data_IF_279681985267
#
_entry.id   IF_279681985267
#
_cell.length_a   1.000
_cell.length_b   1.000
_cell.length_c   1.000
_cell.angle_alpha   90.00
_cell.angle_beta   90.00
_cell.angle_gamma   90.00
#
_symmetry.space_group_name_H-M   'P 1'
#
loop_
_entity.id
_entity.type
_entity.pdbx_description
1 polymer ?
#
# COMPACT_ATOMS: atom_id res chain seq x y z
N UNK A 1 30.17 -36.80 6.26
CA UNK A 1 30.07 -35.56 5.96
C UNK A 1 29.60 -35.26 4.97
N UNK A 2 27.88 -35.55 4.83
CA UNK A 2 27.39 -34.84 3.42
C UNK A 2 26.22 -33.99 3.80
N UNK A 3 26.07 -33.18 5.11
CA UNK A 3 25.14 -32.53 5.70
C UNK A 3 25.57 -31.10 4.51
N UNK A 4 24.85 -30.32 4.33
CA UNK A 4 24.62 -28.89 4.02
C UNK A 4 24.36 -27.54 4.26
N UNK A 5 24.89 -26.65 5.20
CA UNK A 5 24.05 -25.73 5.45
C UNK A 5 24.45 -24.10 4.56
N UNK A 6 23.64 -23.83 4.15
CA UNK A 6 23.60 -22.73 3.44
C UNK A 6 22.68 -21.69 3.81
N UNK A 7 23.13 -20.23 4.48
CA UNK A 7 22.75 -18.91 4.48
C UNK A 7 22.87 -17.65 3.70
N UNK A 8 21.63 -17.22 3.83
CA UNK A 8 21.22 -16.08 2.88
C UNK A 8 21.57 -14.58 3.92
N UNK A 9 22.55 -14.32 3.18
CA UNK A 9 23.81 -13.57 4.47
C UNK A 9 22.65 -11.99 4.44
N UNK A 10 21.98 -11.71 3.61
CA UNK A 10 21.60 -9.76 3.34
C UNK A 10 19.87 -10.59 4.36
N UNK A 11 19.01 -11.40 3.94
CA UNK A 11 18.21 -11.75 4.92
C UNK A 11 18.14 -12.69 5.98
N UNK A 12 19.34 -13.34 6.14
CA UNK A 12 19.47 -13.93 7.22
C UNK A 12 19.01 -15.38 7.26
N UNK A 13 18.30 -15.71 6.64
CA UNK A 13 17.55 -17.14 6.10
C UNK A 13 18.79 -18.25 6.25
N UNK A 14 18.17 -18.79 6.48
CA UNK A 14 19.20 -20.27 6.74
C UNK A 14 18.13 -21.55 6.59
N UNK A 15 19.47 -22.35 5.20
CA UNK A 15 18.34 -23.76 5.40
C UNK A 15 19.31 -24.96 5.69
N UNK A 16 18.77 -25.68 5.84
CA UNK A 16 19.50 -27.26 5.82
C UNK A 16 19.39 -28.56 5.26
N UNK A 17 20.28 -28.90 4.87
CA UNK A 17 20.19 -30.13 3.90
C UNK A 17 20.53 -31.55 4.30
N UNK A 18 20.42 -32.42 4.81
CA UNK A 18 21.01 -33.79 5.18
C UNK A 18 20.31 -35.02 4.60
N UNK A 19 19.50 -35.21 3.58
CA UNK A 19 19.13 -36.37 2.69
C UNK A 19 19.51 -37.00 2.27
N UNK A 20 20.44 -37.05 1.75
CA UNK A 20 20.93 -37.56 0.71
C UNK A 20 22.70 -37.55 1.00
N UNK A 21 23.36 -39.18 0.43
CA UNK A 21 24.55 -39.01 1.06
C UNK A 21 25.81 -38.51 0.11
N UNK A 22 25.32 -37.82 -0.79
CA UNK A 22 26.25 -37.23 -1.61
C UNK A 22 26.20 -35.22 -0.97
N UNK A 23 27.11 -34.77 -0.80
CA UNK A 23 27.30 -33.20 -0.51
C UNK A 23 26.32 -32.66 -1.56
N UNK A 24 26.80 -32.87 -3.01
CA UNK A 24 26.50 -32.29 -4.11
C UNK A 24 25.12 -31.96 -3.94
N UNK A 25 24.26 -33.26 -4.16
CA UNK A 25 22.92 -33.53 -3.99
C UNK A 25 22.05 -32.73 -3.01
N UNK A 26 22.71 -32.82 -1.98
CA UNK A 26 21.83 -31.82 -0.91
C UNK A 26 21.95 -30.36 -0.64
N UNK A 27 23.65 -30.06 -1.70
CA UNK A 27 23.45 -28.55 -1.72
C UNK A 27 22.37 -28.31 -3.07
N UNK A 28 22.46 -28.79 -4.18
CA UNK A 28 21.32 -28.66 -4.79
C UNK A 28 19.60 -28.12 -4.27
N UNK A 29 19.15 -29.26 -3.87
CA UNK A 29 18.09 -29.11 -2.91
C UNK A 29 17.84 -28.10 -2.00
N UNK A 30 19.26 -28.21 -1.11
CA UNK A 30 19.41 -27.05 -0.03
C UNK A 30 19.12 -25.38 -0.87
N UNK A 31 19.45 -25.18 -2.21
CA UNK A 31 19.65 -23.64 -2.96
C UNK A 31 18.21 -23.70 -3.61
N UNK A 32 17.49 -25.01 -3.66
CA UNK A 32 16.03 -24.41 -4.62
C UNK A 32 15.30 -24.56 -3.62
N UNK A 33 15.25 -25.14 -2.16
CA UNK A 33 14.82 -24.47 -1.33
C UNK A 33 14.79 -23.17 -0.72
N UNK A 34 16.14 -22.84 -0.55
CA UNK A 34 16.66 -21.40 -0.15
C UNK A 34 16.00 -20.72 -1.28
N UNK A 35 16.06 -20.66 -3.15
CA UNK A 35 15.35 -19.84 -3.27
C UNK A 35 14.01 -19.63 -3.56
N UNK A 36 12.88 -20.36 -3.33
CA UNK A 36 11.65 -20.80 -2.91
C UNK A 36 11.57 -19.93 -1.26
N UNK A 37 11.83 -19.89 -0.67
CA UNK A 37 12.09 -19.11 0.89
C UNK A 37 12.26 -17.81 0.22
N UNK A 38 13.37 -17.47 -0.51
CA UNK A 38 13.43 -16.27 -0.86
C UNK A 38 12.64 -15.57 -1.29
N UNK A 39 12.28 -16.13 -2.43
CA UNK A 39 10.78 -15.49 -3.42
C UNK A 39 9.69 -15.19 -2.35
N UNK A 40 9.25 -16.47 -1.62
CA UNK A 40 7.88 -15.97 -0.39
C UNK A 40 8.75 -15.12 0.10
N UNK A 41 9.85 -14.93 0.74
CA UNK A 41 10.19 -13.59 2.18
C UNK A 41 9.71 -12.44 1.18
N UNK A 42 10.25 -12.01 -0.32
CA UNK A 42 10.54 -10.64 -0.39
C UNK A 42 8.90 -10.58 -1.49
N UNK A 43 8.11 -11.61 -1.38
CA UNK A 43 7.09 -11.42 -1.95
C UNK A 43 5.80 -10.59 -0.98
N UNK A 44 6.07 -11.32 0.41
CA UNK A 44 5.50 -11.35 2.00
C UNK A 44 5.36 -9.72 2.42
N UNK A 45 6.88 -9.33 1.94
CA UNK A 45 7.22 -8.15 2.15
C UNK A 45 6.46 -6.89 1.41
N UNK A 46 6.61 -7.16 0.05
CA UNK A 46 5.94 -6.31 -0.83
C UNK A 46 4.38 -6.59 -0.77
N UNK A 47 3.87 -7.95 -0.34
CA UNK A 47 2.82 -8.09 -0.04
C UNK A 47 2.07 -6.77 0.78
N UNK A 48 2.69 -7.18 1.96
CA UNK A 48 2.80 -6.27 3.55
C UNK A 48 2.49 -4.59 3.42
N UNK A 49 3.84 -4.61 2.33
CA UNK A 49 3.40 -3.00 1.98
C UNK A 49 2.70 -2.14 1.33
N UNK A 50 2.40 -3.34 0.65
CA UNK A 50 0.75 -2.88 -0.36
C UNK A 50 -0.43 -2.70 0.12
N UNK A 51 -0.38 -3.71 1.20
CA UNK A 51 -1.88 -3.98 2.13
C UNK A 51 -1.85 -3.03 3.57
N UNK A 52 -0.43 -2.60 3.78
CA UNK A 52 -0.56 -1.44 4.48
C UNK A 52 -0.97 0.05 3.88
N UNK A 53 -0.25 0.34 2.97
CA UNK A 53 -0.62 1.61 1.89
C UNK A 53 -2.00 1.49 1.89
N UNK A 54 -2.55 0.74 0.65
CA UNK A 54 -4.30 0.37 0.44
C UNK A 54 -5.18 0.52 2.07
N UNK A 55 -4.74 0.11 2.90
CA UNK A 55 -5.35 0.37 4.39
C UNK A 55 -5.52 1.28 4.78
N UNK A 56 -4.01 2.16 4.67
CA UNK A 56 -4.09 3.69 5.28
C UNK A 56 -4.78 4.44 3.99
N UNK A 57 -4.78 4.42 2.95
CA UNK A 57 -5.71 5.39 1.74
C UNK A 57 -7.34 4.92 2.07
N UNK A 58 -7.71 3.38 2.44
CA UNK A 58 -9.41 3.31 2.24
C UNK A 58 -9.61 3.71 3.62
N UNK A 59 -9.13 3.55 4.35
CA UNK A 59 -9.09 3.56 5.99
C UNK A 59 -9.81 2.44 6.43
N UNK A 60 -10.86 2.77 7.64
CA UNK A 60 -11.59 1.48 8.39
C UNK A 60 -13.30 1.48 7.59
N UNK A 61 -13.30 2.49 6.36
CA UNK A 61 -14.72 2.20 6.27
C UNK A 61 -15.67 2.42 6.90
N UNK A 62 -15.80 3.30 7.72
CA UNK A 62 -16.61 3.66 8.48
C UNK A 62 -17.32 5.20 7.93
N UNK A 63 -18.52 5.25 8.09
CA UNK A 63 -19.57 6.38 7.34
C UNK A 63 -18.57 7.20 7.92
N UNK A 64 -18.33 7.73 9.13
CA UNK A 64 -17.64 8.73 9.52
C UNK A 64 -16.46 9.63 9.04
N UNK A 65 -15.81 8.55 8.11
CA UNK A 65 -14.35 8.83 7.40
C UNK A 65 -14.43 8.97 5.87
N UNK A 66 -15.73 9.30 5.86
CA UNK A 66 -16.56 9.70 4.27
C UNK A 66 -15.56 10.43 4.05
N UNK A 67 -15.13 10.66 2.67
CA UNK A 67 -14.55 11.89 2.24
C UNK A 67 -15.25 12.99 1.55
N UNK A 68 -16.19 12.40 1.08
CA UNK A 68 -17.72 13.40 -0.30
C UNK A 68 -19.05 12.44 0.03
N UNK A 69 -19.95 13.22 0.08
CA UNK A 69 -21.32 12.79 -0.15
C UNK A 69 -21.97 13.01 -1.40
N UNK A 70 -22.60 12.48 -1.87
CA UNK A 70 -23.25 12.65 -3.19
C UNK A 70 -24.90 12.44 -3.16
N UNK A 71 -25.25 13.66 -2.67
CA UNK A 71 -26.71 14.10 -2.77
C UNK A 71 -27.77 14.26 -4.18
N UNK A 72 -28.42 12.85 -4.81
CA UNK A 72 -29.16 13.32 -5.79
C UNK A 72 -30.98 14.30 -5.79
N UNK A 73 -30.87 13.36 -4.56
CA UNK A 73 -32.50 14.55 -4.23
C UNK A 73 -32.21 15.88 -4.84
N UNK A 74 -31.03 17.00 -3.79
CA UNK A 74 -30.87 18.41 -3.77
C UNK A 74 -29.52 18.19 -4.81
N UNK A 75 -29.29 17.67 -5.70
CA UNK A 75 -28.38 17.55 -7.03
C UNK A 75 -26.92 18.56 -6.49
N UNK A 76 -26.50 17.96 -5.34
CA UNK A 76 -25.55 18.40 -4.33
C UNK A 76 -24.37 17.13 -4.23
N UNK A 77 -22.73 17.47 -3.98
CA UNK A 77 -21.95 16.81 -4.10
C UNK A 77 -21.27 17.52 -3.06
N UNK A 78 -20.69 17.20 -1.54
CA UNK A 78 -19.82 18.49 -0.58
C UNK A 78 -18.96 17.07 -0.30
N UNK A 79 -17.82 18.13 -0.42
CA UNK A 79 -16.51 17.15 0.48
C UNK A 79 -16.47 17.58 1.61
N UNK A 80 -15.98 16.88 2.69
CA UNK A 80 -15.78 17.01 4.10
C UNK A 80 -14.02 17.45 4.47
N UNK A 81 -13.53 17.38 3.86
CA UNK A 81 -11.82 17.89 3.82
C UNK A 81 -11.81 19.05 3.82
N UNK A 82 -12.74 19.95 2.99
CA UNK A 82 -12.37 20.67 2.87
C UNK A 82 -13.69 22.04 3.46
N UNK A 83 -14.68 21.16 3.41
CA UNK A 83 -16.00 21.66 3.97
C UNK A 83 -16.66 22.14 2.48
N UNK A 84 -16.14 22.00 1.31
CA UNK A 84 -16.74 22.32 0.39
C UNK A 84 -18.45 21.98 -0.77
N UNK A 85 -19.13 22.61 -1.04
CA UNK A 85 -20.15 21.87 -1.58
C UNK A 85 -20.98 22.78 -2.78
N UNK A 86 -20.65 21.57 -3.95
CA UNK A 86 -21.20 21.97 -5.20
C UNK A 86 -22.80 21.81 -5.39
N UNK A 87 -23.50 22.38 -5.76
CA UNK A 87 -25.10 22.12 -6.56
C UNK A 87 -25.02 21.45 -7.93
N UNK A 88 -23.79 20.69 -8.75
CA UNK A 88 -23.80 20.90 -9.74
C UNK A 88 -23.20 18.70 -9.89
N UNK A 89 -23.76 18.40 -9.08
CA UNK A 89 -23.85 16.84 -9.00
C UNK A 89 -24.12 16.24 -10.28
N UNK A 90 -24.61 16.54 -11.36
CA UNK A 90 -24.95 16.36 -13.04
C UNK A 90 -23.43 15.78 -13.59
N UNK A 91 -22.84 17.61 -13.53
CA UNK A 91 -22.08 17.80 -14.71
C UNK A 91 -20.73 17.30 -13.74
N UNK A 92 -20.95 17.07 -12.19
CA UNK A 92 -19.55 16.74 -11.50
C UNK A 92 -19.22 15.36 -11.94
N UNK A 93 -20.25 14.13 -11.87
CA UNK A 93 -20.27 13.19 -12.36
C UNK A 93 -20.07 12.88 -13.69
N UNK A 94 -20.23 13.55 -14.85
CA UNK A 94 -20.09 13.89 -15.95
C UNK A 94 -18.69 14.40 -16.26
N UNK A 95 -17.96 14.45 -15.28
CA UNK A 95 -16.50 14.71 -15.29
C UNK A 95 -16.04 16.32 -15.01
N UNK A 96 -17.02 17.34 -14.78
CA UNK A 96 -16.72 18.80 -14.66
C UNK A 96 -15.98 19.01 -13.07
N UNK A 97 -15.27 18.23 -12.50
CA UNK A 97 -14.84 18.07 -11.14
C UNK A 97 -13.34 18.85 -11.00
N UNK A 98 -13.25 19.61 -11.84
CA UNK A 98 -11.71 20.74 -11.92
C UNK A 98 -11.87 21.59 -10.54
N UNK A 99 -12.95 22.36 -10.27
CA UNK A 99 -13.24 23.35 -9.60
C UNK A 99 -12.95 22.62 -7.77
N UNK A 100 -13.49 21.21 -7.54
CA UNK A 100 -13.11 20.69 -6.67
C UNK A 100 -11.82 20.33 -6.60
N UNK A 101 -11.31 19.50 -7.21
CA UNK A 101 -10.01 19.26 -7.73
C UNK A 101 -8.96 20.61 -7.26
N UNK A 102 -9.33 21.60 -7.80
CA UNK A 102 -8.26 22.92 -7.40
C UNK A 102 -8.14 23.06 -6.09
N UNK A 103 -9.78 23.35 -5.88
CA UNK A 103 -9.99 23.82 -4.16
C UNK A 103 -9.44 22.77 -3.29
N UNK A 104 -8.92 21.31 -3.66
CA UNK A 104 -8.56 20.10 -2.81
C UNK A 104 -6.84 20.24 -2.52
N UNK A 105 -6.23 20.80 -4.04
CA UNK A 105 -4.94 21.25 -4.18
C UNK A 105 -4.28 22.35 -3.30
N UNK A 106 -5.34 23.59 -3.91
CA UNK A 106 -4.67 24.25 -2.70
C UNK A 106 -4.99 24.17 -1.01
N UNK A 107 -5.92 23.75 -0.94
CA UNK A 107 -5.72 23.24 0.75
C UNK A 107 -5.07 22.41 0.92
N UNK A 108 -4.15 21.53 0.75
CA UNK A 108 -3.33 20.66 1.09
C UNK A 108 -1.71 21.11 0.62
N UNK A 109 -1.74 22.43 -0.26
CA UNK A 109 -0.68 23.17 -0.16
C UNK A 109 -0.55 24.31 0.52
N UNK A 110 -1.98 24.59 1.54
CA UNK A 110 -1.94 25.55 2.49
C UNK A 110 -1.44 24.91 3.56
N UNK A 111 -1.58 23.64 3.97
CA UNK A 111 -1.44 22.89 5.20
C UNK A 111 0.09 23.01 5.11
N UNK A 112 0.59 22.27 3.92
CA UNK A 112 1.95 21.67 3.95
C UNK A 112 2.58 23.12 4.13
N UNK A 113 2.46 24.23 3.76
CA UNK A 113 3.22 25.55 4.05
C UNK A 113 2.55 26.17 5.96
N UNK A 114 1.57 25.90 6.29
CA UNK A 114 1.79 26.11 8.15
C UNK A 114 2.41 25.40 8.88
N UNK A 115 2.59 23.82 8.39
CA UNK A 115 3.16 23.19 8.64
C UNK A 115 4.95 23.22 8.76
N UNK A 116 5.14 24.02 7.73
CA UNK A 116 6.49 24.34 7.15
C UNK A 116 7.02 26.01 8.71
N UNK A 117 6.10 26.36 8.75
CA UNK A 117 6.07 27.79 9.53
C UNK A 117 5.74 27.24 11.40
N UNK A 118 5.80 26.32 11.88
CA UNK A 118 5.25 26.11 13.51
C UNK A 118 6.56 25.59 13.30
N UNK A 119 7.26 24.99 12.52
CA UNK A 119 9.12 24.08 13.09
C UNK A 119 9.90 25.89 12.87
#
# INVERSE_FOLDING_TARGET
DSAVRITHIPTGLVVTCQDEKSQIKNKEKAMKVLKSKLYDYYRSAADKEYAEKRKAQVGSGDRSERIRTYNYPQGRVTDHRIGMTLYSLEQFLDGDMLEMLDALALNEQNELLKGSQED
#
